data_IF_594721725236
#
_entry.id   IF_594721725236
#
_cell.length_a   1.000
_cell.length_b   1.000
_cell.length_c   1.000
_cell.angle_alpha   90.00
_cell.angle_beta   90.00
_cell.angle_gamma   90.00
#
_symmetry.space_group_name_H-M   'P 1'
#
loop_
_entity.id
_entity.type
_entity.pdbx_description
1 polymer ?
#
# COMPACT_ATOMS: atom_id res chain seq x y z
N UNK A 1 -6.95 5.25 -10.70
CA UNK A 1 -5.97 4.78 -9.67
C UNK A 1 -5.18 6.09 -8.46
N UNK A 2 -5.57 5.52 -7.10
CA UNK A 2 -5.89 6.66 -6.67
C UNK A 2 -4.80 6.50 -5.45
N UNK A 3 -3.68 5.63 -5.13
CA UNK A 3 -2.99 5.81 -4.34
C UNK A 3 -2.22 4.25 -5.02
N UNK A 4 -0.81 3.98 -4.79
CA UNK A 4 0.49 3.36 -5.12
C UNK A 4 1.27 3.33 -3.74
N UNK A 5 1.68 1.75 -3.29
CA UNK A 5 2.69 2.06 -2.19
C UNK A 5 2.89 0.64 -1.28
N UNK A 6 4.66 0.71 -1.41
CA UNK A 6 5.24 -0.53 -1.37
C UNK A 6 5.18 -0.81 0.13
N UNK A 7 5.23 -2.30 0.04
CA UNK A 7 5.04 -3.07 1.33
C UNK A 7 6.64 -3.90 1.34
N UNK A 8 8.05 -3.40 1.81
CA UNK A 8 8.86 -4.32 1.82
C UNK A 8 9.35 -4.77 3.34
N UNK A 9 10.11 -5.61 3.78
CA UNK A 9 10.18 -6.32 4.84
C UNK A 9 11.95 -6.28 4.31
N UNK A 10 12.55 -5.49 5.66
CA UNK A 10 13.93 -5.71 5.24
C UNK A 10 14.60 -6.40 7.25
N UNK A 11 13.32 -6.94 7.90
CA UNK A 11 13.80 -7.95 8.40
C UNK A 11 13.69 -9.09 8.74
N UNK A 12 14.94 -9.65 9.01
CA UNK A 12 15.59 -11.10 9.10
C UNK A 12 14.88 -11.86 10.14
N UNK A 13 13.12 -11.81 10.40
CA UNK A 13 12.77 -12.57 11.62
C UNK A 13 11.88 -13.98 11.14
N UNK A 14 11.14 -13.84 11.76
CA UNK A 14 10.43 -15.82 11.53
C UNK A 14 8.79 -15.23 10.78
N UNK A 15 8.83 -14.03 10.35
CA UNK A 15 7.43 -13.73 8.87
C UNK A 15 8.54 -12.64 8.26
N UNK A 16 9.19 -13.41 7.31
CA UNK A 16 9.77 -13.28 6.07
C UNK A 16 8.26 -12.88 5.18
N UNK A 17 8.46 -12.29 4.50
CA UNK A 17 7.45 -11.30 3.28
C UNK A 17 5.88 -11.03 3.91
N UNK A 18 5.53 -10.61 5.47
CA UNK A 18 4.59 -10.02 5.78
C UNK A 18 4.20 -8.68 5.61
N UNK A 19 5.29 -7.67 4.65
CA UNK A 19 5.22 -6.45 4.71
C UNK A 19 3.89 -5.47 3.99
N UNK A 20 3.44 -6.62 3.36
CA UNK A 20 2.31 -5.86 2.75
C UNK A 20 1.21 -5.42 3.95
N UNK A 21 0.59 -6.60 4.85
CA UNK A 21 0.19 -6.74 6.06
C UNK A 21 0.03 -5.76 6.88
N UNK A 22 1.24 -5.40 6.86
CA UNK A 22 2.01 -4.47 8.01
C UNK A 22 1.73 -2.83 7.13
N UNK A 23 1.81 -2.87 5.81
CA UNK A 23 1.59 -1.30 4.80
C UNK A 23 -0.18 -1.40 5.17
N UNK A 24 -0.75 -2.40 5.24
CA UNK A 24 -1.85 -2.00 4.64
C UNK A 24 -2.85 -1.81 5.84
N UNK A 25 -2.79 -2.01 7.21
CA UNK A 25 -3.15 -1.82 8.25
C UNK A 25 -2.35 -0.65 9.08
N UNK A 26 -1.15 -0.66 8.87
CA UNK A 26 -0.50 1.02 9.57
C UNK A 26 -1.65 2.50 8.48
N UNK A 27 -1.33 2.04 7.50
CA UNK A 27 -2.24 3.44 6.40
C UNK A 27 -3.35 3.40 5.46
N UNK A 28 -3.99 2.06 5.57
CA UNK A 28 -5.09 1.63 4.80
C UNK A 28 -6.46 1.20 5.01
N UNK A 29 -6.31 0.20 6.12
CA UNK A 29 -7.54 -0.53 6.35
C UNK A 29 -7.11 -0.43 7.79
N UNK A 30 -8.46 -0.75 8.70
CA UNK A 30 -8.51 -0.55 9.97
C UNK A 30 -9.91 -2.02 10.60
N UNK A 31 -9.83 -2.00 11.33
CA UNK A 31 -10.98 -3.32 12.02
C UNK A 31 -11.75 -2.56 12.44
N UNK A 32 -13.00 -2.79 11.66
CA UNK A 32 -14.31 -2.28 12.32
C UNK A 32 -14.89 -3.26 13.58
N UNK A 33 -14.90 -2.98 14.92
CA UNK A 33 -15.09 -3.41 15.74
C UNK A 33 -16.86 -4.19 15.88
N UNK A 34 -17.57 -3.32 15.29
CA UNK A 34 -18.74 -3.83 15.37
C UNK A 34 -19.38 -5.27 14.49
N UNK A 35 -18.94 -4.99 13.16
CA UNK A 35 -18.89 -6.39 12.66
C UNK A 35 -17.55 -7.69 12.46
N UNK A 36 -16.26 -6.92 12.89
CA UNK A 36 -14.88 -7.52 13.03
C UNK A 36 -14.55 -8.04 11.85
N UNK A 37 -14.92 -6.62 10.79
CA UNK A 37 -14.55 -6.83 9.14
C UNK A 37 -13.05 -5.62 9.27
N UNK A 38 -12.74 -5.41 8.15
CA UNK A 38 -11.69 -4.83 7.22
C UNK A 38 -12.46 -3.87 6.79
N UNK A 39 -11.95 -2.59 7.02
CA UNK A 39 -12.87 -1.24 6.08
C UNK A 39 -11.60 -0.23 6.24
N UNK A 40 -11.51 -0.04 5.15
CA UNK A 40 -10.27 1.31 4.44
C UNK A 40 -10.48 2.28 5.60
N UNK A 41 -9.47 3.20 5.52
CA UNK A 41 -9.58 4.58 6.57
C UNK A 41 -10.42 5.67 5.91
N UNK A 42 -10.55 6.47 6.61
CA UNK A 42 -11.66 7.72 6.27
C UNK A 42 -11.35 8.15 5.43
N UNK A 43 -10.07 8.78 5.18
CA UNK A 43 -9.14 9.43 3.70
C UNK A 43 -9.11 8.93 2.77
N UNK A 44 -8.84 7.37 2.61
CA UNK A 44 -9.39 6.81 1.92
C UNK A 44 -10.66 6.54 1.17
N UNK A 45 -11.52 6.08 1.88
CA UNK A 45 -13.04 6.38 2.02
C UNK A 45 -13.21 7.76 1.34
N UNK A 46 -12.75 8.98 1.55
CA UNK A 46 -13.39 10.22 1.24
C UNK A 46 -12.66 10.45 -0.37
N UNK A 47 -11.79 9.64 -0.62
CA UNK A 47 -11.17 9.88 -1.82
C UNK A 47 -11.44 8.81 -3.23
N UNK A 48 -12.73 7.78 -2.52
CA UNK A 48 -13.24 7.06 -3.45
C UNK A 48 -13.31 5.40 -3.30
N UNK A 49 -11.91 5.26 -2.29
CA UNK A 49 -11.39 3.92 -2.67
C UNK A 49 -12.50 2.49 -2.33
N UNK A 50 -12.81 1.77 -3.29
CA UNK A 50 -13.58 0.63 -3.16
C UNK A 50 -12.76 -0.82 -3.45
N UNK A 51 -11.73 -0.76 -3.83
CA UNK A 51 -10.48 -1.77 -4.30
C UNK A 51 -9.43 -2.20 -3.94
N UNK A 52 -8.59 -2.78 -4.03
CA UNK A 52 -7.26 -3.37 -3.35
C UNK A 52 -7.15 -3.91 -4.22
N UNK A 53 -5.65 -3.85 -4.77
CA UNK A 53 -5.29 -4.80 -5.90
C UNK A 53 -3.63 -5.19 -5.15
N UNK A 54 -3.05 -6.15 -4.84
CA UNK A 54 -1.43 -6.51 -4.86
C UNK A 54 -0.72 -6.81 -5.85
N UNK A 55 0.86 -6.37 -6.18
CA UNK A 55 1.19 -7.11 -7.00
C UNK A 55 2.35 -7.63 -5.81
N UNK A 56 2.52 -9.58 -6.02
CA UNK A 56 3.75 -10.11 -5.33
C UNK A 56 4.92 -10.17 -5.82
N UNK A 57 5.90 -10.42 -5.82
CA UNK A 57 7.40 -10.87 -6.36
C UNK A 57 7.55 -12.07 -5.56
N UNK A 58 8.50 -12.69 -5.97
CA UNK A 58 9.37 -13.85 -5.65
C UNK A 58 10.29 -12.91 -4.54
N UNK A 59 10.77 -13.45 -3.48
CA UNK A 59 11.95 -12.91 -2.65
C UNK A 59 13.24 -12.71 -3.60
N UNK A 60 13.36 -13.47 -4.69
CA UNK A 60 15.07 -12.86 -5.48
C UNK A 60 14.43 -12.13 -6.18
N UNK A 61 13.14 -11.50 -6.19
CA UNK A 61 12.97 -10.78 -7.44
C UNK A 61 12.52 -9.17 -6.65
N UNK A 62 12.44 -9.23 -4.91
CA UNK A 62 11.93 -8.36 -4.15
C UNK A 62 12.55 -6.90 -4.99
N UNK A 63 13.73 -6.36 -5.31
CA UNK A 63 13.89 -5.35 -5.80
C UNK A 63 13.26 -4.80 -7.14
N UNK A 64 12.10 -5.68 -7.73
CA UNK A 64 11.16 -5.06 -8.83
C UNK A 64 10.00 -4.43 -8.81
N UNK A 65 9.61 -4.91 -7.01
CA UNK A 65 8.59 -3.90 -6.06
C UNK A 65 8.58 -2.57 -6.28
N UNK A 66 9.92 -2.26 -5.70
CA UNK A 66 10.42 -0.82 -5.72
C UNK A 66 10.56 -0.06 -7.03
N UNK A 67 10.91 -0.82 -8.28
CA UNK A 67 10.93 -0.43 -9.36
C UNK A 67 9.73 -0.07 -10.15
N UNK A 68 9.17 -0.77 -9.94
CA UNK A 68 7.70 -0.80 -10.53
C UNK A 68 6.47 -0.23 -9.61
N UNK A 69 6.78 0.30 -8.19
CA UNK A 69 5.84 1.15 -7.64
C UNK A 69 6.61 2.89 -8.05
N UNK A 70 8.00 3.07 -8.39
CA UNK A 70 8.61 4.17 -8.96
C UNK A 70 8.21 4.31 -10.32
N UNK A 71 8.10 3.24 -11.65
CA UNK A 71 7.52 3.69 -12.29
C UNK A 71 5.92 3.97 -12.36
N UNK A 72 5.14 2.89 -11.68
CA UNK A 72 3.52 3.30 -11.48
C UNK A 72 3.39 4.74 -11.20
N UNK A 73 3.58 5.30 -10.53
CA UNK A 73 3.80 6.66 -9.69
C UNK A 73 3.69 7.64 -10.84
N UNK A 74 5.09 7.35 -11.61
CA UNK A 74 5.27 8.41 -12.70
C UNK A 74 4.25 8.47 -13.74
N UNK A 75 3.90 7.23 -14.28
CA UNK A 75 3.60 6.59 -15.32
C UNK A 75 1.71 7.43 -14.89
N UNK A 76 1.16 6.45 -14.03
CA UNK A 76 0.07 6.75 -13.36
C UNK A 76 -0.54 8.43 -12.86
N UNK A 77 0.33 9.13 -12.10
CA UNK A 77 0.40 10.05 -11.26
C UNK A 77 -0.89 10.14 -10.21
N UNK A 78 -0.81 8.86 -9.23
CA UNK A 78 -2.02 9.26 -8.79
C UNK A 78 -1.94 9.69 -7.42
N UNK A 79 -2.86 10.53 -7.57
CA UNK A 79 -3.08 12.10 -6.39
C UNK A 79 -2.99 11.63 -5.01
N UNK A 80 -3.13 10.55 -4.94
CA UNK A 80 -2.43 9.97 -3.36
C UNK A 80 -1.39 9.87 -3.12
N UNK A 81 -0.65 9.68 -3.99
CA UNK A 81 1.16 9.46 -4.35
C UNK A 81 1.99 11.15 -4.34
N UNK A 82 0.93 11.87 -4.87
CA UNK A 82 1.36 14.02 -5.15
C UNK A 82 1.90 14.04 -3.66
N UNK A 83 3.25 14.70 -3.57
CA UNK A 83 4.18 15.18 -2.79
C UNK A 83 3.31 16.74 -3.06
N UNK A 84 2.92 16.85 -1.39
CA UNK A 84 2.32 18.36 -1.50
C UNK A 84 3.20 19.37 -1.88
N UNK A 85 3.14 20.32 -3.05
CA UNK A 85 4.04 21.36 -3.61
C UNK A 85 3.34 22.26 -2.03
N UNK A 86 4.56 22.11 -1.04
CA UNK A 86 5.01 23.04 -0.27
C UNK A 86 4.56 24.37 -0.70
N UNK A 87 3.73 24.90 -0.50
CA UNK A 87 3.80 26.52 -0.56
C UNK A 87 4.74 27.22 0.00
#
# INVERSE_FOLDING_TARGET
MIYIGLGRSWKKGRYKEHAIGVRLSAHVLLVDKATNTYITREKWRALGVDSLITIGFPHEMFFLASALEDYLINELKPEGNGVGKGR
#
